data_IF_306136121697
#
_entry.id   IF_306136121697
#
_cell.length_a   1.000
_cell.length_b   1.000
_cell.length_c   1.000
_cell.angle_alpha   90.00
_cell.angle_beta   90.00
_cell.angle_gamma   90.00
#
_symmetry.space_group_name_H-M   'P 1'
#
loop_
_entity.id
_entity.type
_entity.pdbx_description
1 polymer ?
#
# COMPACT_ATOMS: atom_id res chain seq x y z
N UNK A 1 -4.13 9.97 -3.11
CA UNK A 1 -5.16 9.38 -3.67
C UNK A 1 -6.77 10.07 -3.85
N UNK A 2 -6.41 11.03 -2.72
CA UNK A 2 -7.85 12.24 -2.44
C UNK A 2 -7.97 13.04 -3.57
N UNK A 3 -7.25 13.63 -4.62
CA UNK A 3 -7.26 14.15 -5.39
C UNK A 3 -7.53 14.06 -7.43
N UNK A 4 -7.42 12.11 -7.34
CA UNK A 4 -8.06 11.76 -8.39
C UNK A 4 -9.43 11.16 -8.09
N UNK A 5 -9.74 10.82 -6.79
CA UNK A 5 -11.05 10.43 -6.48
C UNK A 5 -11.94 11.14 -6.25
N UNK A 6 -11.60 12.52 -6.33
CA UNK A 6 -13.09 13.63 -5.76
C UNK A 6 -12.27 14.78 -6.84
N UNK A 7 -11.52 15.26 -7.09
CA UNK A 7 -11.16 16.49 -7.92
C UNK A 7 -11.03 16.08 -9.26
N UNK A 8 -10.86 15.18 -10.01
CA UNK A 8 -10.33 15.01 -11.53
C UNK A 8 -11.89 14.75 -11.84
N UNK A 9 -13.20 14.82 -11.31
CA UNK A 9 -13.73 14.04 -11.99
C UNK A 9 -15.20 15.33 -11.93
N UNK A 10 -14.74 16.13 -10.58
CA UNK A 10 -15.29 17.74 -10.58
C UNK A 10 -14.96 18.80 -11.63
N UNK A 11 -13.53 18.55 -11.52
CA UNK A 11 -12.65 19.86 -12.14
C UNK A 11 -13.34 20.20 -13.89
N UNK A 12 -13.83 19.70 -14.65
CA UNK A 12 -13.75 19.39 -16.12
C UNK A 12 -15.70 20.51 -15.70
N UNK A 13 -16.36 19.98 -14.82
CA UNK A 13 -17.41 21.25 -14.79
C UNK A 13 -17.39 22.31 -14.27
N UNK A 14 -16.29 22.51 -12.72
CA UNK A 14 -16.25 23.96 -12.53
C UNK A 14 -15.60 24.63 -13.50
N UNK A 15 -14.63 23.94 -14.72
CA UNK A 15 -14.18 25.02 -15.70
C UNK A 15 -15.20 25.29 -16.32
N UNK A 16 -16.23 24.83 -17.05
CA UNK A 16 -17.08 24.95 -17.64
C UNK A 16 -18.18 25.62 -17.32
N UNK A 17 -18.59 25.82 -16.08
CA UNK A 17 -19.73 26.30 -15.20
C UNK A 17 -18.81 27.88 -15.10
N UNK A 18 -17.48 28.17 -15.01
CA UNK A 18 -16.44 29.31 -14.20
C UNK A 18 -16.89 30.06 -15.36
N UNK A 19 -16.43 29.48 -16.68
CA UNK A 19 -16.29 30.07 -18.12
C UNK A 19 -17.35 30.57 -18.19
N UNK A 20 -18.68 29.76 -18.29
CA UNK A 20 -20.19 30.63 -18.99
C UNK A 20 -20.52 31.55 -17.52
N UNK A 21 -19.92 31.22 -16.44
CA UNK A 21 -20.64 32.25 -15.53
C UNK A 21 -19.67 33.93 -15.14
N UNK A 22 -18.71 33.51 -15.78
CA UNK A 22 -17.96 34.85 -16.35
C UNK A 22 -18.09 35.42 -17.68
N UNK A 23 -18.22 34.64 -18.93
CA UNK A 23 -18.87 35.40 -19.91
C UNK A 23 -19.94 35.59 -19.86
N UNK A 24 -21.29 34.72 -19.04
CA UNK A 24 -22.59 35.77 -19.07
C UNK A 24 -22.59 37.18 -17.79
N UNK A 25 -21.45 37.18 -16.96
CA UNK A 25 -20.94 38.68 -16.23
C UNK A 25 -20.37 39.65 -16.94
N UNK A 26 -19.50 39.51 -16.97
CA UNK A 26 -18.90 40.19 -17.86
C UNK A 26 -18.94 41.01 -19.55
N UNK A 27 -19.52 40.25 -20.22
CA UNK A 27 -19.88 40.86 -21.28
C UNK A 27 -19.25 41.06 -22.21
N UNK A 28 -17.68 40.83 -22.17
CA UNK A 28 -16.49 41.53 -22.93
C UNK A 28 -15.42 39.78 -22.88
N UNK A 29 -15.46 39.69 -24.21
CA UNK A 29 -14.04 38.81 -24.17
C UNK A 29 -12.81 39.35 -22.87
N UNK A 30 -12.16 40.40 -23.87
CA UNK A 30 -10.70 40.78 -22.82
C UNK A 30 -10.76 40.56 -21.20
N UNK A 31 -12.37 41.42 -20.52
CA UNK A 31 -12.59 41.20 -18.90
C UNK A 31 -12.62 39.39 -18.71
N UNK A 32 -13.18 38.88 -19.62
CA UNK A 32 -13.37 37.63 -19.64
C UNK A 32 -11.47 37.08 -19.27
N UNK A 33 -11.09 37.49 -20.28
CA UNK A 33 -9.53 36.66 -20.14
C UNK A 33 -8.58 37.30 -19.15
N UNK A 34 -8.61 38.81 -19.29
CA UNK A 34 -8.01 39.43 -17.28
C UNK A 34 -8.59 38.31 -16.02
N UNK A 35 -9.74 38.17 -15.69
CA UNK A 35 -10.23 37.38 -15.08
C UNK A 35 -9.55 35.97 -14.67
N UNK A 36 -9.46 35.42 -16.04
CA UNK A 36 -9.40 34.17 -16.43
C UNK A 36 -7.54 34.12 -15.94
N UNK A 37 -6.83 34.45 -16.05
CA UNK A 37 -5.37 34.57 -16.06
C UNK A 37 -4.90 34.32 -14.03
N UNK A 38 -5.61 35.68 -13.29
CA UNK A 38 -5.34 34.77 -12.31
C UNK A 38 -5.58 33.43 -11.66
N UNK A 39 -6.98 33.21 -12.14
CA UNK A 39 -7.57 31.98 -11.63
C UNK A 39 -6.50 30.41 -11.89
N UNK A 40 -6.46 30.35 -13.62
CA UNK A 40 -5.30 30.04 -13.93
C UNK A 40 -4.01 29.80 -13.37
N UNK A 41 -3.48 30.74 -12.87
CA UNK A 41 -2.19 30.93 -12.37
C UNK A 41 -2.46 30.28 -11.19
N UNK A 42 -3.36 30.41 -10.15
CA UNK A 42 -3.61 29.69 -8.87
C UNK A 42 -4.17 28.30 -9.26
N UNK A 43 -4.68 27.75 -9.96
CA UNK A 43 -5.18 26.53 -9.76
C UNK A 43 -3.37 25.47 -10.64
N UNK A 44 -2.93 26.15 -11.66
CA UNK A 44 -0.90 25.99 -11.86
C UNK A 44 -0.43 25.51 -10.66
N UNK A 45 -0.63 26.69 -9.91
CA UNK A 45 0.12 26.95 -8.14
C UNK A 45 -0.39 25.70 -7.13
N UNK A 46 -1.75 25.39 -7.18
CA UNK A 46 -2.55 24.49 -6.49
C UNK A 46 -2.10 23.08 -7.03
N UNK A 47 -1.79 23.07 -8.42
CA UNK A 47 -1.98 21.43 -9.07
C UNK A 47 -0.39 21.16 -8.51
N UNK A 48 0.65 22.16 -8.12
CA UNK A 48 2.11 21.81 -8.36
C UNK A 48 2.02 21.93 -6.81
N UNK A 49 1.70 22.51 -6.30
CA UNK A 49 1.97 22.09 -4.38
C UNK A 49 0.71 20.98 -4.34
N UNK A 50 -0.15 20.01 -4.51
CA UNK A 50 -0.71 19.13 -4.43
C UNK A 50 0.24 18.06 -5.11
N UNK A 51 1.02 18.13 -5.93
CA UNK A 51 2.19 17.27 -6.47
C UNK A 51 3.40 17.38 -5.78
N UNK A 52 3.36 17.94 -5.10
CA UNK A 52 4.87 18.42 -3.94
C UNK A 52 4.57 17.90 -2.53
N UNK A 53 3.04 17.74 -2.04
CA UNK A 53 2.74 17.67 -0.63
C UNK A 53 1.80 16.39 -0.43
N UNK A 54 1.10 16.01 -1.33
CA UNK A 54 -0.04 14.67 -1.58
C UNK A 54 0.22 13.67 -3.01
N UNK A 55 1.18 14.06 -3.71
CA UNK A 55 0.82 13.18 -5.08
C UNK A 55 1.84 11.87 -4.31
N UNK A 56 0.68 10.44 -4.58
CA UNK A 56 1.60 9.47 -4.56
C UNK A 56 2.51 9.28 -5.91
N UNK A 57 1.58 9.77 -6.88
CA UNK A 57 2.56 9.42 -8.15
C UNK A 57 3.73 10.39 -8.55
N UNK A 58 4.32 9.65 -9.34
CA UNK A 58 5.57 9.62 -9.85
C UNK A 58 5.86 10.60 -11.23
N UNK A 59 6.05 11.54 -11.47
CA UNK A 59 6.16 11.69 -12.90
C UNK A 59 7.02 10.85 -14.33
N UNK A 60 6.39 11.10 -15.73
CA UNK A 60 6.37 9.82 -16.04
C UNK A 60 7.98 9.20 -16.93
N UNK A 61 8.40 10.85 -16.61
CA UNK A 61 10.16 10.74 -16.82
C UNK A 61 10.70 10.16 -15.99
N UNK A 62 10.33 10.03 -14.53
CA UNK A 62 10.92 9.13 -13.48
C UNK A 62 10.76 7.92 -13.70
N UNK A 63 10.36 7.37 -14.13
CA UNK A 63 9.68 6.18 -14.28
C UNK A 63 10.87 4.99 -15.65
N UNK A 64 11.33 5.91 -16.32
CA UNK A 64 12.44 5.62 -17.20
C UNK A 64 13.85 4.69 -16.07
N UNK A 65 14.30 3.54 -16.75
CA UNK A 65 14.95 2.58 -16.00
C UNK A 65 14.43 2.35 -14.77
N UNK A 66 13.78 1.91 -14.14
CA UNK A 66 12.45 1.53 -12.88
C UNK A 66 12.41 0.74 -13.20
N UNK A 67 11.79 0.10 -14.33
CA UNK A 67 11.59 -1.45 -14.49
C UNK A 67 12.95 -2.39 -14.03
N UNK A 68 14.08 -1.60 -14.97
CA UNK A 68 15.69 -3.10 -14.98
C UNK A 68 16.12 -2.51 -13.71
N UNK A 69 15.76 -1.37 -12.78
CA UNK A 69 16.30 -1.10 -11.84
C UNK A 69 15.93 -1.83 -10.79
N UNK A 70 14.30 -2.46 -10.73
CA UNK A 70 13.40 -3.12 -9.63
C UNK A 70 13.91 -4.43 -10.35
N UNK A 71 13.92 -4.72 -11.62
CA UNK A 71 14.66 -5.89 -11.86
C UNK A 71 15.67 -6.79 -11.58
N UNK A 72 16.94 -5.78 -11.46
CA UNK A 72 17.50 -6.02 -10.40
C UNK A 72 18.15 -6.62 -9.15
N UNK A 73 16.69 -6.23 -9.11
CA UNK A 73 16.55 -6.12 -6.99
C UNK A 73 15.54 -7.61 -7.44
N UNK A 74 13.97 -7.73 -7.88
CA UNK A 74 13.36 -8.69 -7.41
C UNK A 74 13.01 -9.68 -8.74
N UNK A 75 13.83 -10.05 -9.62
CA UNK A 75 13.52 -10.33 -10.87
C UNK A 75 12.70 -10.06 -11.62
N UNK A 76 12.58 -10.68 -13.07
CA UNK A 76 11.85 -10.33 -14.23
C UNK A 76 9.94 -10.68 -13.66
N UNK A 77 9.61 -9.53 -12.88
CA UNK A 77 8.54 -9.58 -12.92
C UNK A 77 7.08 -9.00 -13.53
N UNK A 78 6.03 -9.28 -13.93
CA UNK A 78 4.84 -8.61 -14.28
C UNK A 78 4.31 -7.50 -13.91
N UNK A 79 5.27 -6.60 -13.28
CA UNK A 79 4.29 -5.38 -12.79
C UNK A 79 3.87 -4.56 -13.60
N UNK A 80 2.91 -3.76 -13.54
CA UNK A 80 2.19 -2.70 -14.71
C UNK A 80 3.27 -1.52 -14.70
N UNK A 81 2.70 -0.71 -14.98
CA UNK A 81 3.11 0.48 -15.19
C UNK A 81 2.97 1.74 -14.35
N UNK A 82 1.87 1.22 -13.75
CA UNK A 82 0.69 1.96 -13.05
C UNK A 82 1.44 1.13 -11.44
N UNK A 83 2.07 0.64 -11.65
CA UNK A 83 2.37 0.23 -9.98
C UNK A 83 3.51 0.94 -9.73
N UNK A 84 4.23 0.81 -10.73
CA UNK A 84 5.65 1.16 -10.49
C UNK A 84 5.64 2.96 -10.45
N UNK A 85 4.57 3.63 -11.31
CA UNK A 85 4.74 5.02 -11.24
C UNK A 85 3.76 5.85 -9.66
N UNK A 86 3.26 4.53 -9.02
CA UNK A 86 2.70 5.16 -7.95
C UNK A 86 3.46 4.54 -6.48
N UNK A 87 3.74 5.42 -6.12
CA UNK A 87 5.31 5.14 -4.65
C UNK A 87 4.89 4.26 -3.95
N UNK A 88 3.42 4.11 -3.09
CA UNK A 88 2.95 3.14 -2.30
C UNK A 88 2.84 1.85 -2.90
N UNK A 89 2.88 1.99 -4.28
CA UNK A 89 2.14 0.69 -5.47
C UNK A 89 3.72 -0.28 -5.19
N UNK A 90 4.52 0.84 -6.09
CA UNK A 90 6.43 0.71 -5.63
C UNK A 90 7.19 0.02 -4.52
N UNK A 91 6.92 0.57 -3.46
CA UNK A 91 7.07 -0.04 -2.18
C UNK A 91 6.56 -1.37 -2.26
N UNK A 92 5.19 -1.74 -2.09
CA UNK A 92 4.77 -2.99 -2.62
C UNK A 92 5.18 -3.75 -3.30
N UNK A 93 5.67 -3.58 -4.55
CA UNK A 93 6.33 -5.00 -5.08
C UNK A 93 7.50 -5.63 -4.57
N UNK A 94 8.79 -5.22 -3.97
CA UNK A 94 9.57 -5.31 -3.22
C UNK A 94 9.16 -6.43 -1.66
N UNK A 95 7.96 -6.47 -1.55
CA UNK A 95 7.45 -7.06 -0.12
C UNK A 95 6.79 -8.27 -1.08
N UNK A 96 6.23 -8.04 -2.14
CA UNK A 96 4.99 -8.99 -2.49
C UNK A 96 6.11 -10.16 -3.21
N UNK A 97 7.37 -9.66 -4.13
CA UNK A 97 8.29 -11.03 -4.47
C UNK A 97 8.65 -11.76 -3.20
N UNK A 98 9.05 -11.14 -2.42
CA UNK A 98 9.38 -11.95 -0.75
C UNK A 98 7.79 -12.91 -0.19
N UNK A 99 6.94 -12.44 0.19
CA UNK A 99 5.76 -12.66 0.23
C UNK A 99 5.43 -14.27 -1.47
N UNK A 100 5.13 -14.01 -2.09
CA UNK A 100 5.05 -14.85 -3.18
C UNK A 100 5.98 -16.01 -3.39
N UNK A 101 7.49 -15.49 -3.41
CA UNK A 101 8.60 -16.86 -3.24
C UNK A 101 8.88 -17.22 -2.24
N UNK A 102 8.40 -16.62 -0.77
CA UNK A 102 8.38 -17.78 0.59
C UNK A 102 6.88 -18.58 0.48
N UNK A 103 5.91 -18.00 0.25
CA UNK A 103 4.75 -19.13 -0.39
C UNK A 103 4.75 -20.42 -1.51
N UNK A 104 5.74 -20.12 -2.70
CA UNK A 104 5.83 -20.78 -3.44
C UNK A 104 6.74 -21.71 -2.93
N UNK A 105 7.84 -21.47 -2.09
CA UNK A 105 8.86 -22.78 -1.35
C UNK A 105 7.54 -22.92 -0.29
N UNK A 106 7.01 -22.67 0.41
CA UNK A 106 6.10 -23.28 1.33
C UNK A 106 5.37 -24.98 0.84
N UNK A 107 4.47 -24.10 -0.29
CA UNK A 107 3.68 -24.77 -1.10
C UNK A 107 4.64 -26.17 -2.23
N UNK A 108 5.57 -25.79 -2.74
CA UNK A 108 6.72 -26.98 -3.04
C UNK A 108 6.57 -27.95 -2.36
N UNK A 109 6.82 -27.80 -0.95
CA UNK A 109 7.07 -28.96 0.39
C UNK A 109 5.68 -29.46 0.42
N UNK A 110 4.12 -28.31 0.88
CA UNK A 110 3.44 -28.67 1.43
C UNK A 110 2.32 -28.00 0.25
N UNK A 111 1.86 -28.94 -0.73
CA UNK A 111 1.12 -28.97 -2.17
C UNK A 111 -0.18 -28.43 -1.38
N UNK A 112 -0.73 -29.13 -0.53
CA UNK A 112 -1.95 -28.90 0.14
C UNK A 112 -2.36 -27.96 0.66
N UNK A 113 -1.32 -26.94 1.16
CA UNK A 113 -1.23 -25.86 2.20
C UNK A 113 -2.46 -24.48 1.70
N UNK A 114 -3.01 -24.19 2.62
CA UNK A 114 -4.05 -22.98 2.43
C UNK A 114 -3.61 -22.00 3.24
N UNK A 115 -2.87 -21.04 2.48
CA UNK A 115 -2.67 -19.63 3.17
C UNK A 115 -3.49 -18.94 3.59
N UNK A 116 -2.96 -18.51 5.14
CA UNK A 116 -4.14 -17.19 5.55
C UNK A 116 -3.34 -15.93 5.84
N UNK A 117 -3.46 -14.87 4.88
CA UNK A 117 -2.53 -13.63 4.97
C UNK A 117 -2.69 -12.52 5.32
N UNK A 118 -2.23 -11.92 6.55
CA UNK A 118 -2.85 -10.74 7.07
C UNK A 118 -2.08 -9.32 6.86
N UNK A 119 -3.02 -8.36 6.61
CA UNK A 119 -1.98 -7.06 6.46
C UNK A 119 -3.47 -6.11 7.15
N UNK A 120 -2.84 -4.64 7.42
CA UNK A 120 -3.68 -3.52 7.97
C UNK A 120 -3.57 -3.01 5.91
N UNK A 121 -2.90 -2.68 5.79
CA UNK A 121 -2.38 -1.62 4.46
C UNK A 121 -1.78 -3.01 3.37
N UNK A 122 -2.95 -3.69 2.87
CA UNK A 122 -2.09 -4.92 1.67
C UNK A 122 -2.02 -4.35 0.41
N UNK A 123 -2.14 -3.10 0.45
CA UNK A 123 -1.54 -2.70 -0.85
C UNK A 123 -1.83 -3.79 -2.69
N UNK A 124 -1.00 -3.60 -2.86
CA UNK A 124 -1.10 -4.36 -3.90
C UNK A 124 -0.35 -6.28 -4.31
N UNK A 125 0.27 -5.74 -2.65
CA UNK A 125 0.75 -7.10 -2.34
C UNK A 125 -0.69 -8.01 -2.40
N UNK A 126 -1.87 -8.06 -1.78
CA UNK A 126 -2.71 -8.90 -1.81
C UNK A 126 -3.61 -9.80 -3.36
N UNK A 127 -3.26 -8.01 -4.43
CA UNK A 127 -3.98 -8.29 -5.87
C UNK A 127 -2.67 -9.58 -6.21
N UNK A 128 -1.75 -9.42 -5.89
CA UNK A 128 -0.51 -10.74 -6.77
C UNK A 128 -0.90 -12.24 -5.51
N UNK A 129 -0.92 -11.88 -4.29
CA UNK A 129 -1.04 -13.25 -3.95
C UNK A 129 -2.38 -14.07 -4.38
N UNK A 130 -3.46 -13.15 -4.23
CA UNK A 130 -4.60 -13.98 -5.00
C UNK A 130 -4.48 -14.16 -6.23
N UNK A 131 -3.92 -13.33 -6.85
CA UNK A 131 -3.68 -13.75 -8.81
C UNK A 131 -2.97 -15.16 -8.80
N UNK A 132 -1.52 -15.46 -8.05
CA UNK A 132 -1.24 -16.39 -7.73
C UNK A 132 -2.00 -17.75 -7.11
N UNK A 133 -2.75 -17.60 -6.17
CA UNK A 133 -3.14 -18.80 -4.65
C UNK A 133 -4.22 -18.37 -5.36
N UNK A 134 -5.24 -18.18 -6.27
CA UNK A 134 -6.88 -18.26 -6.18
C UNK A 134 -6.98 -19.02 -5.61
N UNK A 135 -8.47 -19.15 -4.38
CA UNK A 135 -8.87 -20.13 -4.04
C UNK A 135 -7.88 -21.00 -2.65
N UNK A 136 -6.61 -21.06 -2.89
CA UNK A 136 -5.69 -21.40 -1.86
C UNK A 136 -4.74 -20.63 -0.92
N UNK A 137 -5.65 -19.44 -0.87
CA UNK A 137 -4.92 -17.89 -0.06
C UNK A 137 -6.51 -17.50 0.74
N UNK A 138 -6.43 -17.16 2.00
CA UNK A 138 -7.73 -16.51 2.70
C UNK A 138 -6.46 -15.08 3.10
N UNK A 139 -7.44 -13.96 3.26
CA UNK A 139 -6.97 -12.85 3.82
C UNK A 139 -7.58 -12.27 4.93
N UNK A 140 -6.84 -12.14 5.49
CA UNK A 140 -7.17 -10.92 7.12
C UNK A 140 -7.06 -9.71 6.87
N UNK A 141 -8.11 -8.51 6.73
CA UNK A 141 -7.43 -7.50 6.47
C UNK A 141 -8.10 -6.93 7.98
N UNK A 142 -6.86 -6.70 8.61
CA UNK A 142 -7.25 -5.64 9.74
C UNK A 142 -7.86 -4.63 10.22
N UNK A 143 -8.31 -3.76 8.99
CA UNK A 143 -8.87 -2.55 8.99
C UNK A 143 -9.80 -2.44 8.44
N UNK A 144 -10.82 -4.23 8.39
CA UNK A 144 -12.22 -4.24 8.23
C UNK A 144 -12.28 -3.41 6.77
N UNK A 145 -11.73 -3.23 5.49
CA UNK A 145 -11.99 -2.43 4.67
C UNK A 145 -12.39 -3.72 3.20
N UNK A 146 -11.66 -4.66 3.39
CA UNK A 146 -11.85 -5.83 2.31
C UNK A 146 -12.31 -6.63 2.75
N UNK A 147 -12.43 -7.11 3.93
CA UNK A 147 -13.10 -8.70 4.79
C UNK A 147 -14.01 -8.06 5.69
N UNK A 148 -15.07 -8.94 6.15
CA UNK A 148 -16.30 -9.02 7.31
C UNK A 148 -15.56 -9.16 8.44
N UNK A 149 -14.07 -10.24 8.75
CA UNK A 149 -14.35 -11.12 9.72
C UNK A 149 -14.20 -10.69 11.10
N UNK A 150 -14.43 -9.33 11.48
CA UNK A 150 -14.34 -9.02 12.67
C UNK A 150 -15.27 -8.08 12.94
N UNK A 151 -16.28 -7.52 12.54
CA UNK A 151 -17.36 -6.52 12.88
C UNK A 151 -18.69 -7.02 13.11
N UNK A 152 -18.89 -8.13 13.39
CA UNK A 152 -19.63 -8.45 13.24
C UNK A 152 -19.69 -9.66 14.60
N UNK A 153 -18.31 -10.15 14.86
CA UNK A 153 -18.12 -11.99 15.61
C UNK A 153 -17.16 -10.68 16.84
N UNK A 154 -17.11 -9.69 16.84
CA UNK A 154 -16.21 -8.82 17.79
C UNK A 154 -17.14 -8.27 18.81
N UNK A 155 -16.49 -8.04 20.32
CA UNK A 155 -17.23 -6.79 21.11
C UNK A 155 -17.22 -5.72 20.84
N UNK A 156 -18.10 -4.77 21.20
CA UNK A 156 -17.70 -3.20 20.86
C UNK A 156 -16.55 -2.84 22.06
N UNK A 157 -15.73 -2.00 21.47
CA UNK A 157 -14.65 -1.77 22.47
C UNK A 157 -13.57 -2.33 21.95
N UNK A 158 -13.40 -3.51 21.06
CA UNK A 158 -11.86 -4.25 20.64
C UNK A 158 -11.61 -3.34 19.27
N UNK A 159 -12.23 -3.01 18.35
CA UNK A 159 -11.99 -2.56 17.14
C UNK A 159 -11.97 -1.16 17.54
N UNK A 160 -11.30 -0.34 17.01
CA UNK A 160 -11.09 1.14 17.07
C UNK A 160 -11.67 1.92 15.66
N UNK A 161 -12.26 2.76 15.43
CA UNK A 161 -12.64 3.22 14.40
C UNK A 161 -11.43 4.48 14.19
N UNK A 162 -11.46 4.60 12.85
CA UNK A 162 -10.34 5.13 12.43
C UNK A 162 -10.62 5.87 10.80
N UNK A 163 -9.98 6.61 10.45
CA UNK A 163 -10.32 7.57 9.10
C UNK A 163 -10.13 6.35 7.84
N UNK A 164 -9.54 5.49 8.00
CA UNK A 164 -9.02 4.16 7.50
C UNK A 164 -9.86 2.95 7.15
N UNK A 165 -11.21 2.55 8.32
CA UNK A 165 -11.96 1.88 8.70
C UNK A 165 -11.55 1.83 10.29
N UNK A 166 -12.35 0.39 10.64
CA UNK A 166 -12.48 -0.74 11.67
C UNK A 166 -11.24 -1.57 12.32
N UNK A 167 -10.34 -0.73 12.95
CA UNK A 167 -8.65 -1.27 13.11
C UNK A 167 -8.88 -2.34 13.91
N UNK A 168 -8.59 -3.54 14.06
CA UNK A 168 -7.88 -4.24 14.82
C UNK A 168 -6.59 -3.94 14.96
N UNK A 169 -6.02 -3.74 15.85
CA UNK A 169 -4.49 -3.26 15.96
C UNK A 169 -3.79 -5.11 16.24
N UNK A 170 -2.39 -5.44 15.66
CA UNK A 170 -1.83 -6.01 16.21
C UNK A 170 -1.56 -6.90 17.26
N UNK A 171 -1.19 -5.77 17.97
CA UNK A 171 -1.18 -6.20 19.45
C UNK A 171 -2.61 -6.60 19.68
N UNK A 172 -3.31 -6.34 19.92
CA UNK A 172 -4.76 -6.67 20.17
C UNK A 172 -5.42 -8.12 19.51
N UNK A 173 -4.94 -8.44 18.39
CA UNK A 173 -5.17 -9.48 17.76
C UNK A 173 -4.35 -10.70 18.23
N UNK A 174 -2.85 -10.59 18.53
CA UNK A 174 -2.33 -11.60 18.98
C UNK A 174 -2.19 -11.68 20.56
N UNK A 175 -2.77 -11.03 21.31
CA UNK A 175 -2.85 -10.85 23.04
C UNK A 175 -4.14 -11.86 23.07
N UNK A 176 -5.07 -11.27 21.48
CA UNK A 176 -6.66 -12.47 22.04
C UNK A 176 -7.05 -12.87 21.16
N UNK A 177 -5.71 -13.69 20.83
CA UNK A 177 -5.72 -14.54 19.69
C UNK A 177 -6.84 -15.60 19.57
N UNK A 178 -6.52 -15.95 20.67
CA UNK A 178 -7.32 -17.78 20.94
C UNK A 178 -9.12 -17.38 21.00
N UNK A 179 -9.16 -16.27 21.83
CA UNK A 179 -10.75 -15.44 21.46
C UNK A 179 -11.84 -15.04 20.88
N UNK A 180 -10.35 -14.42 19.91
CA UNK A 180 -10.44 -13.83 18.25
C UNK A 180 -11.04 -15.32 17.11
N UNK A 181 -10.16 -15.91 17.42
CA UNK A 181 -10.31 -17.07 16.02
C UNK A 181 -11.24 -18.45 16.65
N UNK A 182 -11.27 -18.29 17.83
CA UNK A 182 -13.26 -19.19 18.41
C UNK A 182 -14.19 -18.27 17.81
N UNK A 183 -14.40 -17.15 17.98
CA UNK A 183 -15.37 -16.08 17.81
C UNK A 183 -15.65 -15.99 16.38
N UNK A 184 -14.41 -15.55 15.76
CA UNK A 184 -15.30 -15.24 14.29
C UNK A 184 -14.26 -16.07 13.14
N UNK A 185 -14.18 -17.47 13.86
CA UNK A 185 -13.34 -18.94 12.82
C UNK A 185 -12.42 -18.35 11.75
N UNK A 186 -11.81 -17.35 12.05
CA UNK A 186 -10.34 -16.72 11.64
C UNK A 186 -9.24 -17.69 12.16
N UNK A 187 -8.54 -18.04 11.05
CA UNK A 187 -7.09 -19.27 11.20
C UNK A 187 -6.08 -18.32 11.67
N UNK A 188 -5.43 -18.49 12.13
CA UNK A 188 -3.98 -18.27 12.31
C UNK A 188 -3.50 -17.76 11.57
N UNK A 189 -2.97 -16.35 10.80
CA UNK A 189 -2.44 -16.08 9.80
C UNK A 189 -0.70 -16.80 9.59
N UNK A 190 -0.68 -17.20 8.22
CA UNK A 190 0.43 -17.70 8.05
C UNK A 190 1.71 -16.67 7.41
N UNK A 191 1.22 -16.38 7.43
CA UNK A 191 2.10 -14.74 7.08
C UNK A 191 1.37 -13.53 7.24
N UNK A 192 2.24 -12.42 7.65
CA UNK A 192 1.71 -11.03 8.12
C UNK A 192 2.71 -10.35 7.41
N UNK A 193 2.12 -9.17 6.59
CA UNK A 193 3.19 -8.07 5.96
C UNK A 193 2.30 -6.93 6.84
N UNK A 194 2.58 -5.85 6.65
CA UNK A 194 2.52 -4.80 7.05
C UNK A 194 3.56 -3.51 7.25
N UNK A 195 3.17 -2.04 7.16
CA UNK A 195 4.07 -1.27 7.83
C UNK A 195 4.81 -1.37 9.15
N UNK A 196 6.26 -1.15 9.12
CA UNK A 196 6.53 -1.71 10.58
C UNK A 196 6.22 -0.16 11.44
N UNK A 197 5.93 -0.96 12.63
CA UNK A 197 5.22 0.28 13.74
C UNK A 197 6.04 -0.85 15.19
N UNK A 198 5.81 0.81 15.76
CA UNK A 198 6.64 0.08 17.27
C UNK A 198 6.25 -0.57 17.92
N UNK A 199 6.81 -2.02 17.78
CA UNK A 199 6.98 -3.14 18.67
C UNK A 199 5.96 -4.54 18.36
N UNK A 200 5.72 -3.66 17.10
CA UNK A 200 4.84 -5.12 16.36
C UNK A 200 5.62 -6.21 15.79
N UNK A 201 6.43 -6.20 15.27
CA UNK A 201 7.74 -7.15 15.04
C UNK A 201 8.02 -8.12 16.21
N UNK A 202 8.28 -7.18 17.89
CA UNK A 202 8.72 -7.90 18.52
C UNK A 202 7.54 -8.74 19.31
N UNK A 203 6.06 -7.97 18.59
CA UNK A 203 5.05 -9.18 19.13
C UNK A 203 4.55 -10.20 18.34
N UNK A 204 4.99 -10.09 17.32
CA UNK A 204 5.24 -10.98 16.06
C UNK A 204 5.80 -12.31 16.67
N UNK A 205 7.05 -11.77 16.87
CA UNK A 205 8.08 -13.04 17.23
C UNK A 205 8.27 -13.57 18.25
N UNK A 206 7.57 -13.06 19.70
CA UNK A 206 7.22 -14.00 21.16
C UNK A 206 5.81 -14.75 20.45
N UNK A 207 4.96 -14.83 19.01
CA UNK A 207 4.53 -15.35 18.98
C UNK A 207 4.21 -16.22 18.03
N UNK A 208 5.52 -16.44 17.63
CA UNK A 208 6.07 -17.38 17.10
C UNK A 208 5.71 -17.34 15.57
N UNK A 209 6.61 -16.14 15.58
CA UNK A 209 6.82 -15.90 13.59
C UNK A 209 8.12 -15.26 13.62
N UNK A 210 8.40 -15.38 12.42
CA UNK A 210 10.24 -15.17 12.08
C UNK A 210 10.10 -13.94 11.59
N UNK A 211 10.32 -12.73 11.58
CA UNK A 211 10.41 -12.03 10.59
C UNK A 211 11.70 -11.96 9.64
N UNK A 212 10.98 -12.82 8.29
CA UNK A 212 12.14 -12.74 7.01
C UNK A 212 12.47 -11.56 6.61
N UNK A 213 11.77 -10.58 6.42
CA UNK A 213 12.23 -9.21 5.78
C UNK A 213 11.93 -8.24 6.34
N UNK A 214 12.23 -7.30 6.08
CA UNK A 214 12.13 -5.73 6.31
C UNK A 214 12.56 -4.68 5.55
N UNK A 215 12.25 -4.29 5.22
CA UNK A 215 12.58 -2.65 4.33
C UNK A 215 12.21 -1.30 4.92
N UNK A 216 12.95 -0.08 4.50
CA UNK A 216 13.28 1.25 5.28
C UNK A 216 13.69 1.77 4.29
N UNK A 217 13.41 3.18 4.68
CA UNK A 217 13.84 4.43 3.81
C UNK A 217 12.42 5.33 3.42
N UNK A 218 13.14 6.27 2.54
CA UNK A 218 12.12 7.07 1.62
C UNK A 218 11.82 6.65 0.13
N UNK A 219 11.26 6.58 -0.57
CA UNK A 219 10.78 6.52 -1.57
C UNK A 219 10.69 7.74 -2.50
N UNK A 220 11.46 8.37 -3.13
CA UNK A 220 11.21 9.97 -3.52
C UNK A 220 11.07 9.80 -5.10
N UNK A 221 10.92 11.24 -5.39
CA UNK A 221 10.67 11.51 -6.55
C UNK A 221 12.13 12.11 -7.41
N UNK A 222 12.46 11.73 -8.22
CA UNK A 222 14.01 11.48 -8.82
C UNK A 222 13.96 12.89 -9.51
N UNK A 223 14.91 13.33 -10.15
CA UNK A 223 15.24 14.21 -11.03
C UNK A 223 14.24 15.82 -11.37
N UNK A 224 13.67 15.99 -10.25
CA UNK A 224 12.76 16.98 -9.69
C UNK A 224 13.17 17.89 -9.57
N UNK A 225 14.44 18.26 -8.99
CA UNK A 225 14.95 19.42 -8.13
C UNK A 225 14.24 19.79 -6.92
N UNK A 226 14.26 20.69 -6.48
CA UNK A 226 13.90 21.32 -5.32
C UNK A 226 12.07 21.16 -4.99
N UNK A 227 11.85 21.07 -6.26
CA UNK A 227 10.03 21.71 -5.88
C UNK A 227 9.01 20.71 -5.85
N UNK A 228 9.42 19.39 -5.75
CA UNK A 228 8.41 18.13 -5.56
C UNK A 228 9.07 16.77 -4.63
N UNK A 229 9.15 17.24 -3.24
CA UNK A 229 10.38 16.77 -2.52
C UNK A 229 9.65 15.68 -2.12
N UNK A 230 7.66 15.65 -2.41
CA UNK A 230 7.08 14.33 -1.55
C UNK A 230 7.94 13.15 -1.28
N UNK A 231 7.62 13.08 -0.17
CA UNK A 231 8.17 11.13 -0.42
C UNK A 231 7.16 10.23 0.50
N UNK A 232 7.43 9.04 0.21
CA UNK A 232 6.82 8.10 0.85
C UNK A 232 7.66 7.36 1.45
N UNK A 233 7.65 7.09 2.93
CA UNK A 233 7.80 5.74 3.73
C UNK A 233 8.18 4.04 3.18
N UNK A 234 8.76 3.59 3.21
CA UNK A 234 9.24 2.22 2.49
C UNK A 234 8.77 0.90 3.66
N UNK A 235 9.00 2.13 5.04
CA UNK A 235 8.83 0.97 6.16
C UNK A 235 8.14 0.42 5.71
N UNK A 236 8.27 -1.30 6.25
CA UNK A 236 7.38 -2.49 6.29
C UNK A 236 8.27 -3.71 6.45
N UNK A 237 7.70 -4.75 6.78
CA UNK A 237 8.35 -6.06 7.12
C UNK A 237 7.29 -7.37 7.01
N UNK A 238 7.95 -8.63 6.21
CA UNK A 238 7.25 -9.78 6.02
C UNK A 238 7.83 -10.79 7.08
N UNK A 239 6.89 -11.40 7.60
CA UNK A 239 6.67 -12.32 9.20
C UNK A 239 6.01 -13.58 8.77
N UNK A 240 6.85 -14.83 8.89
CA UNK A 240 5.89 -15.87 8.55
C UNK A 240 6.08 -16.68 9.89
N UNK A 241 5.14 -17.45 10.23
CA UNK A 241 5.08 -18.44 11.16
C UNK A 241 5.83 -19.49 11.11
N UNK A 242 6.89 -19.48 12.18
CA UNK A 242 7.98 -20.49 12.20
C UNK A 242 7.62 -22.16 12.01
N UNK A 243 6.28 -22.31 12.11
CA UNK A 243 6.45 -23.85 11.83
C UNK A 243 6.47 -24.22 10.56
N UNK A 244 6.12 -23.09 9.70
CA UNK A 244 6.43 -22.95 7.98
C UNK A 244 7.37 -22.79 7.58
N UNK A 245 8.44 -22.40 8.31
CA UNK A 245 10.03 -21.88 7.91
C UNK A 245 10.54 -23.50 8.21
N UNK A 246 10.29 -24.40 8.66
CA UNK A 246 11.22 -25.45 9.12
C UNK A 246 11.23 -26.11 7.94
N UNK A 247 12.62 -26.08 7.01
CA UNK A 247 13.96 -26.57 6.39
C UNK A 247 13.70 -25.83 4.82
N UNK A 248 12.84 -24.56 4.84
CA UNK A 248 13.33 -23.77 3.91
C UNK A 248 14.27 -23.18 3.83
N UNK A 249 14.97 -22.69 2.53
CA UNK A 249 15.65 -21.77 2.33
C UNK A 249 15.48 -20.30 3.16
N UNK A 250 14.29 -19.83 3.90
CA UNK A 250 13.93 -18.97 4.32
C UNK A 250 14.07 -18.72 6.04
N UNK A 251 14.53 -19.95 6.48
CA UNK A 251 15.04 -20.60 7.85
C UNK A 251 16.10 -20.02 8.75
N UNK A 252 15.74 -19.15 9.91
CA UNK A 252 16.76 -17.98 10.32
C UNK A 252 16.96 -17.15 9.12
N UNK A 253 16.17 -17.00 8.34
CA UNK A 253 17.22 -15.32 7.23
C UNK A 253 16.10 -14.74 7.92
N UNK A 254 16.91 -13.53 8.48
CA UNK A 254 16.30 -12.07 8.01
C UNK A 254 17.17 -10.93 7.26
N UNK A 255 16.28 -10.65 6.04
CA UNK A 255 16.72 -9.55 5.27
C UNK A 255 16.41 -8.47 5.44
N UNK A 256 17.32 -7.24 5.53
CA UNK A 256 17.04 -5.29 5.60
C UNK A 256 17.55 -5.26 4.57
N UNK A 257 16.68 -4.43 3.78
CA UNK A 257 16.84 -3.63 2.53
C UNK A 257 16.36 -2.37 3.02
N UNK A 258 17.41 -1.56 2.68
CA UNK A 258 17.11 0.31 2.41
C UNK A 258 16.73 0.48 0.96
N UNK A 259 15.82 0.75 0.84
CA UNK A 259 15.10 1.40 -0.45
C UNK A 259 16.01 2.59 -1.38
N UNK A 260 16.54 2.22 -2.16
CA UNK A 260 17.73 2.54 -3.40
C UNK A 260 17.20 2.46 -4.63
N UNK A 261 15.80 1.86 -4.83
CA UNK A 261 15.13 2.16 -6.38
C UNK A 261 14.81 3.28 -6.82
N UNK A 262 15.47 3.91 -7.99
CA UNK A 262 15.76 5.31 -8.14
C UNK A 262 15.16 5.12 -9.59
#
# INVERSE_FOLDING_TARGET
>A
MTGGRFLSHALPLLVVVTMVGLSATLGSARRVHIALVPLVAVNLVGVVALADSRSSGRPIWSTFGLREALKARVGDRDYSWFELANKPHLRDTTITDVVLDAMREIKAKKPEHRFVVMSSQAGMTAYHVFKEHYGSAEFIDTCSLATRDFPTCLPPGVLSRRRIGMVLNFRTYFDKQAMIDQRCGTRRPDVVFDHSGRGVEAILERKGYSIVYRQRGPIKNEGLGPWLRNTVPSDTFVAIDTALLAGTSIEGKRTSYKWNIQ
#
